data_IF_550834551381
#
_entry.id   IF_550834551381
#
_cell.length_a   1.000
_cell.length_b   1.000
_cell.length_c   1.000
_cell.angle_alpha   90.00
_cell.angle_beta   90.00
_cell.angle_gamma   90.00
#
_symmetry.space_group_name_H-M   'P 1'
#
loop_
_entity.id
_entity.type
_entity.pdbx_description
1 polymer ?
#
# COMPACT_ATOMS: atom_id res chain seq x y z
N UNK A 1 29.78 40.30 -13.59
CA UNK A 1 30.47 39.58 -13.20
C UNK A 1 29.96 38.79 -11.59
N UNK A 2 29.81 39.73 -10.86
CA UNK A 2 29.45 39.44 -9.30
C UNK A 2 28.46 38.44 -9.26
N UNK A 3 27.15 39.22 -10.33
CA UNK A 3 25.76 38.40 -10.82
C UNK A 3 25.56 36.58 -10.63
N UNK A 4 26.89 36.51 -11.47
CA UNK A 4 27.28 34.89 -11.86
C UNK A 4 27.38 34.33 -10.66
N UNK A 5 28.71 34.64 -9.89
CA UNK A 5 28.70 34.42 -8.87
C UNK A 5 28.01 34.13 -7.67
N UNK A 6 26.84 34.87 -7.49
CA UNK A 6 25.81 35.08 -6.46
C UNK A 6 24.37 34.13 -6.66
N UNK A 7 24.27 33.66 -8.21
CA UNK A 7 23.66 32.42 -9.00
C UNK A 7 24.10 31.05 -8.46
N UNK A 8 25.06 31.01 -8.58
CA UNK A 8 25.75 29.93 -7.79
C UNK A 8 25.84 29.24 -6.15
N UNK A 9 25.98 30.93 -5.73
CA UNK A 9 25.73 30.32 -4.25
C UNK A 9 24.43 30.20 -3.79
N UNK A 10 23.40 31.10 -4.28
CA UNK A 10 21.88 30.43 -4.33
C UNK A 10 21.72 28.80 -4.50
N UNK A 11 22.03 28.33 -5.52
CA UNK A 11 21.91 26.87 -5.90
C UNK A 11 22.41 26.30 -4.82
N UNK A 12 23.65 26.32 -4.17
CA UNK A 12 24.17 25.92 -3.34
C UNK A 12 23.05 25.44 -1.86
N UNK A 13 22.73 26.46 -1.47
CA UNK A 13 21.88 26.79 -0.52
C UNK A 13 20.83 25.86 -0.77
N UNK A 14 19.77 25.83 -1.76
CA UNK A 14 18.70 25.04 -2.40
C UNK A 14 19.02 23.59 -2.39
N UNK A 15 20.16 23.18 -2.46
CA UNK A 15 20.72 21.67 -2.88
C UNK A 15 20.81 21.16 -1.36
N UNK A 16 21.20 21.82 -0.37
CA UNK A 16 21.40 21.44 1.25
C UNK A 16 19.71 21.50 2.05
N UNK A 17 18.76 22.21 1.23
CA UNK A 17 17.55 21.23 1.42
C UNK A 17 16.45 20.90 0.65
N UNK A 18 17.21 20.23 -0.48
CA UNK A 18 16.98 18.80 -1.19
C UNK A 18 17.60 17.35 -1.00
N UNK A 19 18.80 17.65 -0.29
CA UNK A 19 19.61 16.50 0.24
C UNK A 19 18.74 15.63 1.62
N UNK A 20 18.22 17.09 2.47
CA UNK A 20 17.76 16.20 3.77
C UNK A 20 15.72 15.66 2.95
N UNK A 21 15.21 16.54 2.52
CA UNK A 21 13.58 15.80 1.74
C UNK A 21 14.28 14.53 1.09
N UNK A 22 15.22 13.99 0.71
CA UNK A 22 15.23 12.48 0.67
C UNK A 22 15.39 11.68 1.76
N UNK A 23 16.28 11.75 2.78
CA UNK A 23 16.56 11.43 3.87
C UNK A 23 15.10 10.88 4.52
N UNK A 24 14.42 12.07 4.89
CA UNK A 24 12.81 11.74 5.43
C UNK A 24 11.92 10.79 4.58
N UNK A 25 12.35 11.22 3.44
CA UNK A 25 11.41 10.85 2.30
C UNK A 25 11.64 9.05 2.29
N UNK A 26 12.64 8.67 2.24
CA UNK A 26 13.10 6.95 2.45
C UNK A 26 12.74 6.54 3.96
N UNK A 27 12.43 6.93 5.09
CA UNK A 27 11.48 6.36 5.91
C UNK A 27 9.89 6.19 5.82
N UNK A 28 9.91 7.48 5.07
CA UNK A 28 8.53 7.37 4.81
C UNK A 28 8.37 6.38 4.22
N UNK A 29 9.02 6.08 2.71
CA UNK A 29 8.50 4.97 1.58
C UNK A 29 8.85 3.79 2.51
N UNK A 30 10.03 3.51 3.30
CA UNK A 30 10.16 2.05 4.46
C UNK A 30 8.40 2.25 4.85
N UNK A 31 8.46 2.99 5.66
CA UNK A 31 6.76 2.92 6.29
C UNK A 31 5.48 2.60 5.54
N UNK A 32 5.62 3.14 4.03
CA UNK A 32 4.89 2.78 3.26
C UNK A 32 4.90 1.83 2.81
N UNK A 33 6.16 0.74 2.60
CA UNK A 33 6.18 -0.48 1.81
C UNK A 33 5.61 -1.42 3.21
N UNK A 34 5.95 -1.42 4.09
CA UNK A 34 5.30 -2.17 5.42
C UNK A 34 4.09 -2.45 5.21
N UNK A 35 3.33 -1.10 5.71
CA UNK A 35 1.70 -0.92 5.82
C UNK A 35 1.07 -1.48 3.90
N UNK A 36 1.73 -1.55 3.27
CA UNK A 36 1.10 -2.50 1.50
C UNK A 36 1.04 -3.99 2.26
N UNK A 37 2.36 -4.50 2.43
CA UNK A 37 2.65 -5.71 2.89
C UNK A 37 1.41 -6.07 3.83
N UNK A 38 1.00 -5.85 5.20
CA UNK A 38 0.39 -5.85 6.07
C UNK A 38 -1.04 -5.62 5.63
N UNK A 39 -1.34 -4.47 5.05
CA UNK A 39 -2.93 -4.79 4.67
C UNK A 39 -2.87 -5.78 3.00
N UNK A 40 -2.17 -6.43 2.46
CA UNK A 40 -1.79 -7.19 1.62
C UNK A 40 -2.03 -8.69 2.52
N UNK A 41 -1.50 -8.92 3.52
CA UNK A 41 -1.68 -9.86 3.89
C UNK A 41 -2.69 -9.92 5.09
N UNK A 42 -3.14 -8.80 5.19
CA UNK A 42 -4.57 -8.57 6.37
C UNK A 42 -5.89 -9.33 4.90
N UNK A 43 -5.75 -8.56 3.99
CA UNK A 43 -6.54 -8.50 2.81
C UNK A 43 -7.05 -9.91 2.47
N UNK A 44 -5.95 -10.74 2.37
CA UNK A 44 -5.75 -12.38 1.95
C UNK A 44 -6.67 -13.11 3.15
N UNK A 45 -6.24 -12.65 4.26
CA UNK A 45 -6.52 -13.13 5.48
C UNK A 45 -8.12 -13.77 5.42
N UNK A 46 -8.99 -11.66 5.47
CA UNK A 46 -10.19 -11.82 5.76
C UNK A 46 -11.04 -12.28 4.45
N UNK A 47 -10.30 -12.78 3.17
CA UNK A 47 -11.14 -13.29 1.97
C UNK A 47 -11.36 -14.34 2.02
N UNK A 48 -10.00 -15.25 2.85
CA UNK A 48 -10.09 -16.63 3.41
C UNK A 48 -11.08 -16.84 4.31
N UNK A 49 -11.14 -16.19 5.13
CA UNK A 49 -12.31 -16.14 6.43
C UNK A 49 -13.84 -15.85 6.09
N UNK A 50 -14.01 -15.00 4.72
CA UNK A 50 -15.40 -14.47 4.33
C UNK A 50 -15.85 -15.97 3.33
N UNK A 51 -15.12 -16.83 2.76
CA UNK A 51 -14.63 -17.73 1.42
C UNK A 51 -15.18 -18.60 2.73
N UNK A 52 -14.86 -19.07 4.08
CA UNK A 52 -14.98 -20.36 4.73
C UNK A 52 -16.41 -20.24 5.40
N UNK A 53 -16.71 -19.03 6.10
CA UNK A 53 -18.12 -18.75 6.18
C UNK A 53 -19.10 -19.13 5.27
N UNK A 54 -18.94 -18.20 4.21
CA UNK A 54 -20.09 -18.15 3.49
C UNK A 54 -20.45 -20.10 2.86
N UNK A 55 -19.28 -21.34 2.76
CA UNK A 55 -19.10 -22.16 2.45
C UNK A 55 -19.51 -23.14 3.63
N UNK A 56 -19.58 -22.65 4.50
CA UNK A 56 -20.51 -23.06 6.01
C UNK A 56 -22.08 -23.04 5.79
N UNK A 57 -21.99 -21.71 5.67
CA UNK A 57 -23.53 -20.91 5.28
C UNK A 57 -24.18 -21.95 4.02
N UNK A 58 -23.66 -21.70 2.88
CA UNK A 58 -23.75 -22.67 2.31
C UNK A 58 -24.41 -24.03 1.99
N UNK A 59 -23.46 -25.18 3.14
CA UNK A 59 -23.32 -26.42 3.76
C UNK A 59 -24.70 -26.07 4.57
N UNK A 60 -24.58 -25.63 4.85
CA UNK A 60 -26.25 -25.51 6.09
C UNK A 60 -27.22 -25.37 5.57
N UNK A 61 -26.92 -24.19 4.79
CA UNK A 61 -28.73 -24.16 4.64
C UNK A 61 -29.06 -25.42 3.19
N UNK A 62 -28.83 -26.53 2.75
CA UNK A 62 -29.59 -27.61 2.39
C UNK A 62 -29.45 -26.82 0.67
N UNK A 63 -29.47 -26.19 0.22
CA UNK A 63 -29.44 -26.42 -1.05
C UNK A 63 -28.20 -27.00 -1.80
N UNK A 64 -28.56 -28.10 -3.06
CA UNK A 64 -28.29 -28.91 -3.79
C UNK A 64 -27.50 -28.26 -5.04
N UNK A 65 -26.20 -27.99 -4.70
CA UNK A 65 -25.81 -28.02 -6.43
C UNK A 65 -26.36 -26.88 -7.40
N UNK A 66 -25.58 -25.21 -7.00
CA UNK A 66 -25.71 -24.45 -8.40
C UNK A 66 -25.23 -23.34 -7.69
N UNK A 67 -24.58 -22.90 -6.69
CA UNK A 67 -23.95 -21.84 -6.58
C UNK A 67 -22.94 -21.34 -5.71
N UNK A 68 -21.91 -22.38 -5.66
CA UNK A 68 -20.47 -22.35 -5.32
C UNK A 68 -19.86 -20.97 -6.03
N UNK A 69 -20.17 -20.11 -7.15
CA UNK A 69 -20.22 -18.70 -7.98
C UNK A 69 -20.36 -17.57 -7.59
N UNK A 70 -21.16 -17.25 -6.41
CA UNK A 70 -21.32 -16.00 -5.97
C UNK A 70 -20.76 -15.88 -4.63
N UNK A 71 -20.18 -16.29 -3.72
CA UNK A 71 -19.75 -16.12 -2.69
C UNK A 71 -18.74 -15.09 -2.74
N UNK A 72 -18.00 -14.64 -4.04
CA UNK A 72 -17.35 -13.71 -4.02
C UNK A 72 -16.92 -13.31 -5.21
N UNK A 73 -17.58 -13.16 -6.11
CA UNK A 73 -17.91 -12.33 -7.52
C UNK A 73 -16.88 -11.11 -7.70
N UNK A 74 -15.70 -11.10 -7.44
CA UNK A 74 -14.59 -10.37 -7.80
C UNK A 74 -13.47 -11.53 -8.57
#
# INVERSE_FOLDING_TARGET
MLDYMRSIANRRRDAETGASAVEYGLLVALIAAIIVLAVYALGSLVNDSFQDTCGDIAANSGSTSDEAAACVSD
#
